data_IF_555988322939
#
_entry.id   IF_555988322939
#
_cell.length_a   1.000
_cell.length_b   1.000
_cell.length_c   1.000
_cell.angle_alpha   90.00
_cell.angle_beta   90.00
_cell.angle_gamma   90.00
#
_symmetry.space_group_name_H-M   'P 1'
#
loop_
_entity.id
_entity.type
_entity.pdbx_description
1 polymer ?
#
# COMPACT_ATOMS: atom_id res chain seq x y z
N UNK A 1 6.38 5.65 6.88
CA UNK A 1 5.51 5.97 5.47
C UNK A 1 4.27 6.15 5.67
N UNK A 2 3.21 5.52 6.06
CA UNK A 2 1.80 5.92 6.72
C UNK A 2 1.95 7.40 7.25
N UNK A 3 2.59 7.54 8.29
CA UNK A 3 2.53 8.45 9.56
C UNK A 3 3.40 9.87 8.80
N UNK A 4 4.35 9.69 8.23
CA UNK A 4 5.22 10.76 7.22
C UNK A 4 4.96 11.11 6.24
N UNK A 5 4.31 10.60 5.26
CA UNK A 5 4.19 11.49 3.70
C UNK A 5 2.47 11.14 3.37
N UNK A 6 2.23 11.70 2.45
CA UNK A 6 0.60 11.72 1.87
C UNK A 6 0.82 10.19 0.88
N UNK A 7 0.18 9.88 0.96
CA UNK A 7 0.00 8.57 -0.01
C UNK A 7 -1.24 8.31 -0.95
N UNK A 8 -1.85 8.36 -1.80
CA UNK A 8 -2.62 8.43 -2.51
C UNK A 8 -3.47 7.36 -2.73
N UNK A 9 -4.94 6.62 -2.65
CA UNK A 9 -5.48 5.69 -2.95
C UNK A 9 -5.42 5.49 -4.61
N UNK A 10 -5.10 4.27 -5.29
CA UNK A 10 -5.71 4.04 -6.26
C UNK A 10 -3.87 4.30 -6.96
N UNK A 11 -3.28 4.86 -6.40
CA UNK A 11 -1.26 5.75 -7.09
C UNK A 11 -0.71 4.77 -5.94
N UNK A 12 -0.90 5.16 -5.17
CA UNK A 12 0.85 4.38 -3.59
C UNK A 12 -0.16 3.29 -2.81
N UNK A 13 -1.52 3.23 -2.53
CA UNK A 13 -1.77 3.10 -1.62
C UNK A 13 -3.46 2.12 -2.33
N UNK A 14 -3.64 0.69 -1.86
CA UNK A 14 -4.62 0.31 -2.44
C UNK A 14 -5.33 -0.71 -0.86
N UNK A 15 -6.42 -0.49 -0.81
CA UNK A 15 -7.39 -1.67 0.21
C UNK A 15 -8.16 -2.30 -0.69
N UNK A 16 -7.64 -3.68 -0.23
CA UNK A 16 -8.09 -5.04 -0.79
C UNK A 16 -9.27 -5.89 0.16
N UNK A 17 -9.81 -6.31 0.14
CA UNK A 17 -10.59 -7.61 0.45
C UNK A 17 -10.74 -8.85 -0.42
N UNK A 18 -10.44 -10.13 0.14
CA UNK A 18 -10.70 -11.37 -0.44
C UNK A 18 -12.25 -12.20 0.13
N UNK A 19 -13.59 -11.84 -0.28
CA UNK A 19 -14.39 -12.46 0.33
C UNK A 19 -14.60 -13.67 -0.88
N UNK A 20 -14.93 -14.78 -0.71
CA UNK A 20 -16.09 -15.53 -1.03
C UNK A 20 -15.02 -15.98 -2.58
N UNK A 21 -14.06 -16.50 -2.68
CA UNK A 21 -13.11 -16.39 -4.13
C UNK A 21 -13.36 -14.91 -5.31
N UNK A 22 -13.60 -13.90 -4.25
CA UNK A 22 -13.43 -12.47 -5.37
C UNK A 22 -12.80 -11.25 -4.98
N UNK A 23 -11.91 -10.72 -5.34
CA UNK A 23 -11.33 -9.43 -4.71
C UNK A 23 -11.85 -8.56 -4.83
N UNK A 24 -12.40 -7.96 -4.01
CA UNK A 24 -12.22 -6.37 -4.31
C UNK A 24 -11.50 -5.27 -3.69
N UNK A 25 -11.79 -4.45 -4.69
CA UNK A 25 -10.59 -2.94 -3.78
C UNK A 25 -11.89 -1.76 -3.15
N UNK A 26 -11.69 -1.63 -1.96
CA UNK A 26 -12.04 -0.83 -0.87
C UNK A 26 -11.53 0.51 -1.31
N UNK A 27 -11.12 1.05 -2.43
CA UNK A 27 -10.42 2.60 -1.93
C UNK A 27 -11.49 4.10 -2.11
N UNK A 28 -11.02 4.12 -0.93
CA UNK A 28 -11.93 5.42 -0.68
C UNK A 28 -11.48 6.93 -1.32
N UNK A 29 -12.71 7.55 -2.10
CA UNK A 29 -11.84 8.95 -2.85
C UNK A 29 -10.35 9.95 -1.78
N UNK A 30 -9.29 9.92 -2.08
CA UNK A 30 -8.75 11.15 -2.08
C UNK A 30 -7.22 10.91 -1.36
N UNK A 31 -6.43 10.91 -0.30
CA UNK A 31 -5.25 10.89 -0.08
C UNK A 31 -5.19 10.13 1.61
N UNK A 32 -4.62 8.98 1.92
CA UNK A 32 -4.64 8.66 2.94
C UNK A 32 -3.05 9.44 3.41
N UNK A 33 -3.25 10.29 4.44
CA UNK A 33 -2.25 11.39 4.86
C UNK A 33 -2.02 11.37 6.72
N UNK A 34 -0.77 11.27 7.18
CA UNK A 34 -0.49 11.45 8.15
C UNK A 34 -1.29 12.14 9.46
N UNK A 35 -1.54 13.28 8.47
CA UNK A 35 -1.57 14.68 9.31
C UNK A 35 -3.00 14.58 10.26
N UNK A 36 -2.67 14.24 11.53
CA UNK A 36 -3.70 15.09 12.41
C UNK A 36 -3.25 16.84 11.68
N UNK A 37 -3.45 17.39 10.92
CA UNK A 37 -3.84 18.59 10.75
C UNK A 37 -5.41 18.77 11.67
N UNK A 38 -5.27 19.57 13.12
CA UNK A 38 -6.38 20.55 13.63
C UNK A 38 -6.78 21.79 12.74
N UNK A 39 -7.02 20.56 11.00
CA UNK A 39 -7.57 22.00 10.28
C UNK A 39 -9.15 22.61 11.21
N UNK A 40 -9.05 23.36 11.86
CA UNK A 40 -9.73 24.18 12.24
C UNK A 40 -11.15 24.87 11.11
N UNK A 41 -10.54 24.78 9.76
CA UNK A 41 -10.57 25.38 8.59
C UNK A 41 -10.78 24.90 7.07
N UNK A 42 -10.92 23.49 7.48
CA UNK A 42 -10.69 22.62 6.42
C UNK A 42 -12.48 22.35 5.61
N UNK A 43 -12.55 23.23 5.08
CA UNK A 43 -14.01 23.30 3.80
C UNK A 43 -14.46 21.85 3.69
N UNK A 44 -15.42 21.36 3.84
CA UNK A 44 -16.51 20.34 3.83
C UNK A 44 -16.42 20.03 2.62
N UNK A 45 -15.02 19.79 2.35
CA UNK A 45 -14.94 18.94 0.71
C UNK A 45 -13.60 18.37 0.61
N UNK A 46 -12.83 18.40 1.14
CA UNK A 46 -11.67 17.43 0.56
C UNK A 46 -11.42 16.74 2.70
N UNK A 47 -11.56 15.73 2.33
CA UNK A 47 -11.91 14.69 3.10
C UNK A 47 -10.33 14.20 3.25
N UNK A 48 -9.20 14.41 4.15
CA UNK A 48 -8.07 13.45 3.78
C UNK A 48 -8.42 12.19 4.77
N UNK A 49 -8.35 10.93 4.26
CA UNK A 49 -8.72 10.36 5.33
C UNK A 49 -7.30 9.63 5.47
N UNK A 50 -7.37 9.68 7.12
CA UNK A 50 -6.68 9.28 8.27
C UNK A 50 -5.91 8.24 7.86
N UNK A 51 -4.93 7.91 8.45
CA UNK A 51 -4.09 6.95 9.01
C UNK A 51 -5.00 5.51 9.33
N UNK A 52 -5.98 6.37 10.88
CA UNK A 52 -6.94 5.51 11.41
C UNK A 52 -7.52 4.46 10.77
N UNK A 53 -8.18 5.32 9.35
CA UNK A 53 -8.83 4.17 8.63
C UNK A 53 -8.32 3.38 7.91
N UNK A 54 -7.33 3.28 7.28
CA UNK A 54 -6.71 2.41 6.78
C UNK A 54 -6.32 1.41 7.66
N UNK A 55 -5.99 1.28 8.75
CA UNK A 55 -5.76 0.62 10.23
C UNK A 55 -7.33 -0.11 10.19
N UNK A 56 -8.12 0.75 10.73
CA UNK A 56 -9.84 -0.13 10.64
C UNK A 56 -10.05 -1.04 9.23
N UNK A 57 -9.93 -0.38 8.56
CA UNK A 57 -10.16 -1.35 7.36
C UNK A 57 -9.50 -2.72 6.99
N UNK A 58 -8.27 -2.59 7.53
CA UNK A 58 -6.86 -3.62 7.81
C UNK A 58 -7.58 -4.62 9.30
N UNK A 59 -8.39 -3.96 9.88
CA UNK A 59 -9.06 -4.94 11.57
C UNK A 59 -10.13 -5.99 10.83
N UNK A 60 -10.99 -4.72 9.81
CA UNK A 60 -12.06 -5.83 9.05
C UNK A 60 -11.39 -6.78 8.35
N UNK A 61 -10.91 -6.75 8.09
CA UNK A 61 -9.88 -8.17 7.37
C UNK A 61 -9.09 -7.66 6.07
N UNK A 62 -9.42 -6.18 5.55
CA UNK A 62 -8.81 -5.81 4.36
C UNK A 62 -6.92 -5.73 4.30
N UNK A 63 -6.43 -6.43 3.07
CA UNK A 63 -5.24 -6.45 2.96
C UNK A 63 -4.71 -4.73 2.31
N UNK A 64 -3.84 -4.36 3.00
CA UNK A 64 -3.40 -3.25 2.30
C UNK A 64 -2.12 -3.38 1.56
N UNK A 65 -2.03 -3.15 0.17
CA UNK A 65 -1.04 -2.93 -0.87
C UNK A 65 -0.28 -1.33 -0.80
N UNK A 66 1.00 -1.57 -0.77
CA UNK A 66 1.53 -0.16 -0.71
C UNK A 66 2.15 -0.07 -2.45
N UNK A 67 2.07 0.45 -3.32
CA UNK A 67 2.51 0.52 -4.45
C UNK A 67 4.10 1.31 -4.39
N UNK A 68 4.80 1.09 -5.28
CA UNK A 68 6.23 1.61 -5.06
C UNK A 68 7.02 2.40 -4.47
N UNK A 69 7.12 1.47 -2.86
CA UNK A 69 7.40 1.60 -1.51
C UNK A 69 8.62 2.39 -1.84
N UNK A 70 9.45 2.22 -2.74
CA UNK A 70 10.64 2.57 -3.21
C UNK A 70 10.87 4.35 -3.35
N UNK A 71 9.77 4.79 -3.63
CA UNK A 71 9.60 6.37 -3.32
C UNK A 71 9.79 6.97 -2.14
N UNK A 72 9.23 6.15 -1.13
CA UNK A 72 8.87 6.53 0.27
C UNK A 72 10.38 6.05 1.33
N UNK A 73 11.14 5.59 0.91
CA UNK A 73 12.54 4.31 1.28
C UNK A 73 13.96 4.92 0.24
N UNK A 74 14.83 5.71 0.79
CA UNK A 74 16.26 5.10 -0.08
C UNK A 74 17.29 4.47 0.50
N UNK A 75 16.37 3.21 1.41
CA UNK A 75 17.03 1.94 1.73
C UNK A 75 16.42 1.17 0.78
N UNK A 76 15.28 0.85 0.40
CA UNK A 76 14.47 -0.25 -0.80
C UNK A 76 14.73 0.37 -2.05
N UNK A 77 14.94 2.06 -2.01
CA UNK A 77 15.30 2.38 -3.72
C UNK A 77 17.34 1.53 -3.89
N UNK A 78 18.05 1.68 -2.95
CA UNK A 78 19.09 1.67 -3.05
C UNK A 78 19.06 0.10 -3.12
N UNK A 79 18.76 -0.47 -2.38
CA UNK A 79 18.46 -2.49 -2.66
C UNK A 79 17.78 -2.80 -4.46
N UNK A 80 16.92 -2.10 -4.55
CA UNK A 80 16.38 -2.31 -5.98
C UNK A 80 17.28 -1.74 -6.78
N UNK A 81 17.84 -0.64 -7.02
CA UNK A 81 18.99 0.03 -7.88
C UNK A 81 20.14 -1.53 -7.73
N UNK A 82 20.57 -1.90 -6.86
CA UNK A 82 21.72 -2.65 -7.15
C UNK A 82 21.02 -4.30 -7.86
N UNK A 83 19.82 -4.24 -7.47
CA UNK A 83 19.19 -5.83 -8.21
C UNK A 83 19.24 -5.24 -9.66
N UNK A 84 18.55 -3.97 -10.19
CA UNK A 84 18.62 -3.94 -11.74
C UNK A 84 19.84 -3.38 -12.27
N UNK A 85 20.97 -3.08 -11.82
CA UNK A 85 22.42 -3.44 -12.18
C UNK A 85 22.68 -4.74 -12.58
N UNK A 86 22.14 -5.73 -11.55
CA UNK A 86 22.90 -7.15 -11.49
C UNK A 86 21.84 -7.38 -12.11
N UNK A 87 20.80 -7.29 -12.04
CA UNK A 87 19.65 -8.10 -13.40
C UNK A 87 19.90 -8.02 -14.77
N UNK A 88 20.37 -6.59 -15.56
CA UNK A 88 20.21 -6.02 -16.14
C UNK A 88 18.99 -5.45 -16.65
N UNK A 89 17.38 -5.38 -16.03
CA UNK A 89 16.27 -5.16 -16.48
C UNK A 89 15.68 -4.34 -14.79
N UNK A 90 14.35 -3.77 -15.23
CA UNK A 90 13.58 -2.64 -14.25
C UNK A 90 13.57 -3.63 -13.03
N UNK A 91 13.90 -3.47 -11.49
CA UNK A 91 13.36 -3.53 -10.35
C UNK A 91 11.97 -3.12 -9.67
N UNK A 92 10.86 -3.51 -9.72
CA UNK A 92 10.28 -2.68 -8.60
C UNK A 92 9.69 -3.53 -7.75
N UNK A 93 9.13 -2.87 -6.55
CA UNK A 93 8.50 -3.79 -5.55
C UNK A 93 7.04 -2.96 -5.11
N UNK A 94 6.41 -4.59 -4.16
CA UNK A 94 5.63 -3.77 -3.88
C UNK A 94 5.56 -4.52 -2.57
N UNK A 95 4.44 -3.69 -1.54
CA UNK A 95 4.15 -4.52 -0.25
C UNK A 95 3.04 -4.47 -0.20
N UNK A 96 2.77 -5.89 0.63
CA UNK A 96 1.39 -6.35 1.21
C UNK A 96 1.56 -6.07 2.59
N UNK A 97 0.38 -5.97 3.02
CA UNK A 97 0.16 -6.12 4.32
C UNK A 97 -1.46 -6.68 4.80
N UNK A 98 -1.32 -8.23 5.09
CA UNK A 98 -2.36 -8.59 4.81
C UNK A 98 -2.99 -9.25 6.83
N UNK A 99 -3.89 -8.84 7.41
CA UNK A 99 -4.17 -9.55 8.52
C UNK A 99 -4.08 -11.20 8.54
N UNK A 100 -4.08 -11.68 9.83
CA UNK A 100 -4.02 -13.11 10.19
C UNK A 100 -5.64 -14.13 9.91
N UNK A 101 -5.25 -14.87 9.07
CA UNK A 101 -6.60 -15.58 8.70
C UNK A 101 -7.32 -15.32 7.38
N UNK A 102 -6.90 -14.16 6.83
CA UNK A 102 -6.77 -13.68 5.43
C UNK A 102 -6.10 -14.25 4.31
N UNK A 103 -6.65 -14.43 3.45
CA UNK A 103 -5.96 -15.01 2.08
C UNK A 103 -5.67 -14.18 0.85
N UNK A 104 -4.31 -13.38 0.44
CA UNK A 104 -4.19 -13.04 -1.09
C UNK A 104 -4.03 -14.34 -1.84
N UNK A 105 -5.05 -14.71 -2.27
CA UNK A 105 -4.97 -15.16 -3.62
C UNK A 105 -3.30 -15.19 -4.87
N UNK A 106 -2.82 -16.35 -4.73
CA UNK A 106 -1.23 -15.94 -5.60
C UNK A 106 -2.43 -16.19 -7.29
N UNK A 107 -1.55 -14.92 -7.74
CA UNK A 107 -1.75 -14.27 -9.01
C UNK A 107 -0.98 -14.37 -9.85
N UNK A 108 -0.95 -15.31 -11.02
CA UNK A 108 0.14 -15.30 -11.85
C UNK A 108 0.37 -14.19 -12.60
N UNK A 109 1.76 -12.83 -12.22
CA UNK A 109 2.02 -11.82 -13.06
C UNK A 109 3.20 -12.16 -13.87
N UNK A 110 3.01 -11.33 -15.03
CA UNK A 110 3.97 -11.47 -16.22
C UNK A 110 5.77 -10.95 -15.72
N UNK A 111 5.77 -11.20 -14.29
CA UNK A 111 7.30 -10.38 -13.79
C UNK A 111 7.41 -11.32 -13.09
N UNK A 112 8.92 -11.71 -12.82
CA UNK A 112 9.62 -12.59 -11.88
C UNK A 112 9.34 -12.14 -10.43
N UNK A 113 8.54 -12.66 -9.72
CA UNK A 113 8.14 -12.26 -8.86
C UNK A 113 9.32 -12.91 -7.55
N UNK A 114 9.95 -12.66 -6.85
CA UNK A 114 10.58 -12.65 -5.76
C UNK A 114 9.47 -12.12 -4.12
N UNK A 115 9.10 -13.33 -3.29
CA UNK A 115 8.31 -12.57 -2.00
C UNK A 115 9.05 -12.73 -0.51
N UNK A 116 9.39 -12.11 -0.25
CA UNK A 116 9.80 -11.69 0.92
C UNK A 116 8.51 -12.25 1.97
N UNK A 117 8.12 -12.80 3.22
CA UNK A 117 7.05 -13.06 3.99
C UNK A 117 7.99 -12.72 5.50
N UNK A 118 7.63 -11.29 6.24
CA UNK A 118 8.18 -11.64 6.79
C UNK A 118 7.03 -12.24 7.98
N UNK A 119 7.59 -13.61 8.60
CA UNK A 119 6.64 -14.11 9.63
C UNK A 119 6.75 -13.10 11.08
#
# INVERSE_FOLDING_TARGET
MLKEHTLAYGEDIDLTKYENETRTTLNPSGTATSKTVRLRFACQWFQPTCPLQVWKHFEDGCSVRLLCPQKFSDKMWKMLSILEEEWGCMAGSNTYLTPKGTQVRPKYCKVHLHVDAAV
#
